data_IF_072423972712
#
_entry.id   IF_072423972712
#
_cell.length_a   1.000
_cell.length_b   1.000
_cell.length_c   1.000
_cell.angle_alpha   90.00
_cell.angle_beta   90.00
_cell.angle_gamma   90.00
#
_symmetry.space_group_name_H-M   'P 1'
#
loop_
_entity.id
_entity.type
_entity.pdbx_description
1 polymer ?
#
# COMPACT_ATOMS: atom_id res chain seq x y z
N UNK A 1 9.12 6.86 -13.92
CA UNK A 1 7.75 7.66 -14.46
C UNK A 1 7.16 6.43 -14.93
N UNK A 2 5.09 6.92 -14.49
CA UNK A 2 4.71 5.86 -15.07
C UNK A 2 3.69 5.88 -13.60
N UNK A 3 3.65 5.81 -12.86
CA UNK A 3 2.64 5.80 -11.23
C UNK A 3 1.60 6.53 -11.15
N UNK A 4 1.93 7.62 -11.94
CA UNK A 4 0.31 8.67 -12.32
C UNK A 4 -0.21 8.11 -13.33
N UNK A 5 0.33 7.61 -14.96
CA UNK A 5 -0.31 7.14 -15.55
C UNK A 5 -0.71 5.82 -14.72
N UNK A 6 -0.38 4.73 -14.57
CA UNK A 6 -1.56 3.82 -14.32
C UNK A 6 -2.87 4.01 -13.25
N UNK A 7 -2.46 4.92 -12.30
CA UNK A 7 -3.97 5.55 -11.62
C UNK A 7 -4.79 5.96 -12.83
N UNK A 8 -4.16 6.91 -13.81
CA UNK A 8 -5.10 7.21 -15.18
C UNK A 8 -6.03 6.35 -15.70
N UNK A 9 -4.94 5.51 -16.20
CA UNK A 9 -5.73 4.07 -16.74
C UNK A 9 -6.57 3.11 -15.85
N UNK A 10 -6.34 3.38 -14.65
CA UNK A 10 -7.19 2.65 -14.22
C UNK A 10 -8.55 3.25 -13.54
N UNK A 11 -8.27 4.76 -13.70
CA UNK A 11 -9.69 5.52 -13.60
C UNK A 11 -10.64 5.45 -14.95
N UNK A 12 -9.31 5.78 -16.08
CA UNK A 12 -10.15 5.45 -17.23
C UNK A 12 -10.93 4.46 -17.50
N UNK A 13 -11.18 2.89 -16.78
CA UNK A 13 -12.64 2.19 -16.73
C UNK A 13 -13.44 2.76 -16.07
N UNK A 14 -13.90 3.59 -15.95
CA UNK A 14 -14.70 4.00 -14.60
C UNK A 14 -15.63 5.52 -15.41
N UNK A 15 -14.15 6.53 -16.21
CA UNK A 15 -14.98 7.41 -16.41
C UNK A 15 -13.72 8.45 -16.41
N UNK A 16 -13.91 9.86 -16.84
CA UNK A 16 -12.82 10.54 -17.86
C UNK A 16 -11.97 10.28 -16.22
N UNK A 17 -10.16 10.62 -16.75
CA UNK A 17 -9.53 10.42 -16.04
C UNK A 17 -8.94 11.62 -14.94
N UNK A 18 -9.37 12.60 -15.65
CA UNK A 18 -8.45 13.71 -14.85
C UNK A 18 -9.53 14.03 -14.04
N UNK A 19 -10.98 13.94 -14.24
CA UNK A 19 -11.98 14.53 -13.04
C UNK A 19 -12.18 12.79 -12.09
N UNK A 20 -12.09 11.86 -12.44
CA UNK A 20 -12.36 10.57 -11.59
C UNK A 20 -10.76 10.88 -10.28
N UNK A 21 -9.78 10.85 -11.14
CA UNK A 21 -8.67 10.59 -9.96
C UNK A 21 -8.93 11.97 -9.00
N UNK A 22 -9.00 11.84 -8.12
CA UNK A 22 -9.13 12.42 -6.52
C UNK A 22 -7.68 12.86 -6.29
N UNK A 23 -7.49 13.84 -5.15
CA UNK A 23 -6.31 14.93 -4.72
C UNK A 23 -6.27 14.39 -3.37
N UNK A 24 -5.30 14.17 -2.67
CA UNK A 24 -4.68 13.52 -1.53
C UNK A 24 -5.16 15.55 -0.86
N UNK A 25 -5.05 16.41 -1.85
CA UNK A 25 -5.14 17.81 -0.87
C UNK A 25 -6.54 18.01 -0.52
N UNK A 26 -6.97 17.55 0.45
CA UNK A 26 -8.68 17.51 1.15
C UNK A 26 -8.38 17.43 2.57
N UNK A 27 -9.60 17.26 3.15
CA UNK A 27 -9.67 17.52 4.79
C UNK A 27 -9.92 16.34 4.90
N UNK A 28 -10.19 15.61 5.93
CA UNK A 28 -10.40 14.34 6.55
C UNK A 28 -12.14 14.01 6.27
N UNK A 29 -12.68 15.16 6.91
CA UNK A 29 -14.34 15.25 6.17
C UNK A 29 -14.15 15.36 4.86
N UNK A 30 -13.73 15.68 4.11
CA UNK A 30 -14.13 15.55 2.32
C UNK A 30 -14.13 14.46 1.90
N UNK A 31 -12.35 13.87 2.10
CA UNK A 31 -12.15 12.16 2.19
C UNK A 31 -13.24 11.44 2.70
N UNK A 32 -13.66 11.28 3.77
CA UNK A 32 -15.31 10.99 4.38
C UNK A 32 -16.15 11.38 3.02
N UNK A 33 -16.48 12.26 2.93
CA UNK A 33 -17.55 12.64 1.42
C UNK A 33 -16.82 11.51 0.24
N UNK A 34 -15.86 11.57 -0.03
CA UNK A 34 -15.69 11.36 -1.63
C UNK A 34 -15.82 9.61 -1.13
N UNK A 35 -14.86 9.00 -0.30
CA UNK A 35 -15.26 7.42 -0.26
C UNK A 35 -16.54 6.56 0.03
N UNK A 36 -17.15 7.59 0.58
CA UNK A 36 -18.75 7.70 0.45
C UNK A 36 -19.42 7.34 -1.04
N UNK A 37 -18.87 8.54 -1.56
CA UNK A 37 -19.28 8.56 -3.25
C UNK A 37 -18.51 7.29 -4.02
N UNK A 38 -17.79 6.61 -3.98
CA UNK A 38 -16.93 5.85 -4.46
C UNK A 38 -17.53 4.01 -3.47
N UNK A 39 -18.36 4.12 -2.80
CA UNK A 39 -18.93 3.08 -2.33
C UNK A 39 -18.76 1.96 -3.32
N UNK A 40 -18.46 0.67 -3.01
CA UNK A 40 -18.23 -0.19 -4.06
C UNK A 40 -17.44 -0.13 -5.17
N UNK A 41 -16.84 0.67 -5.31
CA UNK A 41 -16.26 1.55 -6.54
C UNK A 41 -14.66 1.31 -6.26
N UNK A 42 -14.36 1.89 -7.10
CA UNK A 42 -12.61 2.31 -7.21
C UNK A 42 -12.02 3.86 -7.20
N UNK A 43 -11.34 4.03 -6.06
CA UNK A 43 -11.17 5.07 -5.54
C UNK A 43 -9.47 5.36 -6.23
N UNK A 44 -8.71 6.03 -6.79
CA UNK A 44 -7.79 7.03 -7.54
C UNK A 44 -7.67 7.74 -6.43
N UNK A 45 -6.55 8.05 -5.93
CA UNK A 45 -5.91 9.18 -4.82
C UNK A 45 -4.64 9.39 -5.40
N UNK A 46 -4.38 10.11 -5.84
CA UNK A 46 -2.66 11.25 -6.39
C UNK A 46 -2.63 12.10 -5.79
N UNK A 47 -1.45 12.79 -5.34
CA UNK A 47 -0.65 13.70 -4.71
C UNK A 47 -0.30 14.12 -3.63
N UNK A 48 -0.38 12.34 -3.40
CA UNK A 48 0.19 12.32 -1.48
C UNK A 48 0.78 13.50 -1.29
N UNK A 49 1.39 13.58 -1.10
CA UNK A 49 2.67 14.50 -0.76
C UNK A 49 2.05 16.45 -0.51
N UNK A 50 0.76 16.90 -1.30
CA UNK A 50 0.06 17.63 -0.82
C UNK A 50 -0.92 17.45 -0.08
N UNK A 51 -0.62 16.42 1.24
CA UNK A 51 -1.47 16.32 2.50
C UNK A 51 -0.56 16.89 3.43
N UNK A 52 -1.05 17.44 4.60
CA UNK A 52 -0.21 17.01 5.60
C UNK A 52 -0.10 15.71 6.37
N UNK A 53 1.41 15.25 6.41
CA UNK A 53 1.85 14.10 7.03
C UNK A 53 1.08 13.44 8.16
N UNK A 54 0.56 14.50 8.72
CA UNK A 54 -0.07 13.96 10.61
C UNK A 54 -1.11 13.35 10.23
N UNK A 55 -2.10 13.82 8.97
CA UNK A 55 -3.59 13.53 8.45
C UNK A 55 -3.18 12.38 8.29
N UNK A 56 -2.25 11.91 6.99
CA UNK A 56 -1.89 10.53 6.25
C UNK A 56 -2.48 9.57 6.56
N UNK A 57 -1.67 9.26 7.76
CA UNK A 57 -2.03 7.65 8.70
C UNK A 57 -3.33 7.83 8.87
N UNK A 58 -3.96 8.85 9.50
CA UNK A 58 -5.61 8.69 10.07
C UNK A 58 -6.35 8.35 8.84
N UNK A 59 -6.24 9.24 8.03
CA UNK A 59 -7.10 9.50 6.55
C UNK A 59 -6.95 7.43 5.93
N UNK A 60 -5.34 7.04 5.52
CA UNK A 60 -5.49 5.88 5.33
C UNK A 60 -6.01 4.19 6.37
N UNK A 61 -6.04 4.66 7.69
CA UNK A 61 -6.50 4.16 8.62
C UNK A 61 -8.19 3.84 8.40
N UNK A 62 -8.38 5.46 8.32
CA UNK A 62 -10.01 5.60 7.93
C UNK A 62 -10.55 4.95 6.61
N UNK A 63 -9.87 5.41 5.46
CA UNK A 63 -10.40 4.64 3.99
C UNK A 63 -10.22 2.85 3.88
N UNK A 64 -8.85 2.79 4.94
CA UNK A 64 -9.02 1.18 4.91
C UNK A 64 -9.89 0.63 5.52
N UNK A 65 -10.63 1.01 6.48
CA UNK A 65 -11.54 0.06 7.78
C UNK A 65 -12.71 0.82 7.16
N UNK A 66 -13.55 1.44 6.20
CA UNK A 66 -14.78 1.64 5.82
C UNK A 66 -16.23 2.09 6.51
N UNK A 67 -15.51 3.30 7.05
CA UNK A 67 -16.35 4.00 8.52
C UNK A 67 -15.25 4.90 8.49
N UNK A 68 -16.36 6.17 8.58
CA UNK A 68 -16.47 7.58 8.81
C UNK A 68 -16.46 7.56 10.19
N UNK A 69 -16.18 9.33 10.69
CA UNK A 69 -16.16 9.32 12.08
C UNK A 69 -17.75 9.37 13.10
N UNK A 70 -17.94 8.96 14.08
CA UNK A 70 -19.37 9.13 14.76
C UNK A 70 -19.37 10.47 15.28
N UNK A 71 -20.52 10.95 14.91
CA UNK A 71 -20.45 12.05 15.44
C UNK A 71 -22.13 12.34 16.54
N UNK A 72 -22.24 12.80 17.56
CA UNK A 72 -23.32 13.24 17.83
C UNK A 72 -24.37 14.17 17.72
N UNK A 73 -25.52 14.18 17.63
CA UNK A 73 -26.60 15.36 17.01
C UNK A 73 -26.63 15.90 18.15
N UNK A 74 -27.40 17.15 17.69
CA UNK A 74 -27.62 18.34 19.15
C UNK A 74 -28.69 17.54 19.57
N UNK A 75 -29.37 16.57 19.50
CA UNK A 75 -30.53 16.00 20.16
C UNK A 75 -29.10 14.85 21.64
N UNK A 76 -28.23 14.69 21.62
CA UNK A 76 -27.42 13.84 22.13
C UNK A 76 -27.53 12.32 21.73
N UNK A 77 -27.89 12.09 20.61
CA UNK A 77 -27.95 10.60 19.94
C UNK A 77 -27.05 10.72 18.71
N UNK A 78 -26.08 9.23 18.45
CA UNK A 78 -25.14 9.37 17.67
C UNK A 78 -25.89 9.50 16.39
N UNK A 79 -25.37 10.00 15.85
CA UNK A 79 -25.23 10.12 14.23
C UNK A 79 -24.88 8.53 13.71
N UNK A 80 -26.04 7.87 12.69
CA UNK A 80 -24.94 7.30 11.88
C UNK A 80 -23.82 7.54 10.92
N UNK A 81 -22.67 6.92 11.57
CA UNK A 81 -21.70 7.10 10.12
C UNK A 81 -21.57 6.39 9.16
N UNK A 82 -21.09 7.49 8.17
CA UNK A 82 -20.66 6.86 7.04
C UNK A 82 -20.40 5.24 6.59
N UNK A 83 -20.46 4.75 6.05
CA UNK A 83 -19.72 3.66 5.78
C UNK A 83 -20.06 3.19 4.13
N UNK A 84 -18.24 2.55 3.57
CA UNK A 84 -17.95 2.20 2.91
C UNK A 84 -16.96 0.99 2.18
N UNK A 85 -17.59 0.76 1.22
CA UNK A 85 -16.05 -1.12 0.80
C UNK A 85 -16.06 -0.75 -0.72
N UNK A 86 -14.10 0.10 -0.41
CA UNK A 86 -13.61 0.67 -1.35
C UNK A 86 -12.11 -0.33 -1.75
N UNK A 87 -12.16 -0.59 -2.78
CA UNK A 87 -10.51 -0.65 -3.10
C UNK A 87 -9.94 0.45 -3.71
N UNK A 88 -9.21 0.94 -2.48
CA UNK A 88 -8.39 2.66 -2.85
C UNK A 88 -7.16 1.95 -3.75
N UNK A 89 -6.55 2.96 -4.63
CA UNK A 89 -5.09 3.19 -4.62
C UNK A 89 -4.37 4.13 -5.08
N UNK A 90 -3.07 4.37 -4.50
CA UNK A 90 -2.42 5.95 -3.76
C UNK A 90 -1.03 5.72 -4.67
N UNK A 91 -0.37 6.23 -4.65
CA UNK A 91 0.76 6.39 -5.01
C UNK A 91 1.78 7.24 -4.95
N UNK A 92 2.85 6.80 -4.01
CA UNK A 92 3.85 7.63 -3.23
C UNK A 92 5.32 7.71 -4.11
N UNK A 93 5.61 7.97 -3.75
CA UNK A 93 7.42 8.56 -3.92
C UNK A 93 8.48 8.02 -2.79
N UNK A 94 9.68 7.55 -3.31
CA UNK A 94 10.29 6.65 -2.53
C UNK A 94 10.77 7.37 -0.94
N UNK A 95 11.06 8.75 -0.90
CA UNK A 95 11.33 9.57 -0.04
C UNK A 95 10.45 9.74 0.80
N UNK A 96 8.51 9.91 0.52
CA UNK A 96 7.80 10.21 1.37
C UNK A 96 6.89 8.57 2.20
N UNK A 97 7.92 7.32 1.33
CA UNK A 97 7.55 5.92 2.60
C UNK A 97 7.62 6.24 4.05
N UNK A 98 8.96 7.05 4.28
CA UNK A 98 9.48 6.95 5.72
C UNK A 98 8.58 7.86 6.75
N UNK A 99 8.43 9.26 6.01
CA UNK A 99 7.70 10.37 6.70
C UNK A 99 6.70 10.34 7.76
N UNK A 100 5.65 9.49 6.91
CA UNK A 100 4.65 8.74 7.99
C UNK A 100 4.20 8.22 8.73
N UNK A 101 5.07 6.90 8.35
CA UNK A 101 5.42 5.87 8.84
C UNK A 101 6.47 6.01 10.21
N UNK A 102 7.03 7.38 10.66
CA UNK A 102 7.84 7.50 11.64
C UNK A 102 7.18 7.89 13.05
N UNK A 103 5.97 8.92 12.64
CA UNK A 103 5.01 9.74 13.41
C UNK A 103 4.56 9.29 14.69
N UNK A 104 3.89 7.67 14.09
CA UNK A 104 2.99 6.92 15.06
C UNK A 104 2.91 5.75 15.10
N UNK A 105 3.90 5.16 15.98
CA UNK A 105 4.78 4.04 16.42
C UNK A 105 3.33 2.52 16.60
N UNK A 106 2.56 3.13 16.67
CA UNK A 106 1.48 2.02 17.42
C UNK A 106 0.81 2.10 16.10
N UNK A 107 0.12 2.97 15.52
CA UNK A 107 -0.65 3.01 14.34
C UNK A 107 -0.20 2.35 12.69
N UNK A 108 0.95 2.25 12.52
CA UNK A 108 1.52 1.36 11.62
C UNK A 108 1.67 0.24 11.11
N UNK A 109 1.87 -0.43 12.21
CA UNK A 109 1.99 -1.76 12.04
C UNK A 109 0.30 -2.66 11.68
N UNK A 110 -0.95 -2.08 11.84
CA UNK A 110 -1.71 -2.32 11.51
C UNK A 110 -2.31 -1.57 9.96
N UNK A 111 -1.60 -0.54 9.76
CA UNK A 111 -2.00 0.36 8.39
C UNK A 111 -1.08 -1.16 7.00
N UNK A 112 0.11 -1.54 7.60
CA UNK A 112 0.60 -1.98 6.52
C UNK A 112 -0.05 -3.27 5.97
N UNK A 113 -0.52 -4.18 6.96
CA UNK A 113 -1.17 -5.27 6.50
C UNK A 113 -2.65 -4.70 5.89
N UNK A 114 -3.11 -3.63 5.85
CA UNK A 114 -4.03 -2.58 5.33
C UNK A 114 -3.93 -2.20 3.92
N UNK A 115 -2.39 -2.02 3.82
CA UNK A 115 -2.04 -1.43 2.40
C UNK A 115 -0.98 -1.98 1.57
N UNK A 116 -0.97 -2.70 1.00
CA UNK A 116 -0.22 -3.36 0.44
C UNK A 116 0.44 -2.33 -0.46
N UNK A 117 2.07 -2.20 0.03
CA UNK A 117 2.76 -1.45 -0.92
C UNK A 117 3.84 -2.05 -2.03
N UNK A 118 2.86 -2.36 -3.16
CA UNK A 118 4.11 -2.35 -3.96
C UNK A 118 4.85 -2.03 -5.20
N UNK A 119 5.90 -1.90 -5.34
CA UNK A 119 7.16 -1.25 -6.52
C UNK A 119 6.68 -0.81 -7.55
N UNK A 120 6.58 -0.33 -7.98
CA UNK A 120 6.18 0.14 -9.56
C UNK A 120 7.12 -0.06 -10.46
N UNK A 121 8.27 -0.51 -10.34
CA UNK A 121 9.51 -0.41 -11.17
C UNK A 121 8.77 -2.44 -11.61
N UNK A 122 9.31 -2.94 -12.70
CA UNK A 122 9.08 -4.36 -13.04
C UNK A 122 9.86 -4.80 -13.00
N UNK A 123 11.26 -4.31 -12.89
CA UNK A 123 12.76 -4.76 -12.50
C UNK A 123 13.17 -5.11 -13.99
N UNK A 124 12.34 -5.20 -15.09
CA UNK A 124 13.48 -5.07 -16.33
C UNK A 124 13.91 -4.17 -17.14
N UNK A 125 13.97 -2.59 -16.24
CA UNK A 125 14.66 -1.25 -17.00
C UNK A 125 13.61 -0.43 -17.64
N UNK A 126 12.08 -1.04 -17.91
CA UNK A 126 11.16 -0.34 -18.69
C UNK A 126 9.93 0.07 -18.00
N UNK A 127 11.01 0.80 -16.46
CA UNK A 127 10.40 1.69 -15.16
C UNK A 127 9.10 0.54 -14.72
N UNK A 128 6.92 0.79 -15.50
CA UNK A 128 6.68 0.25 -14.68
C UNK A 128 5.88 -0.85 -15.78
N UNK A 129 6.77 -0.95 -16.81
CA UNK A 129 6.02 -1.88 -18.35
C UNK A 129 6.72 -2.93 -17.99
N UNK A 130 5.90 -3.85 -18.17
CA UNK A 130 6.70 -5.54 -18.76
C UNK A 130 7.18 -5.41 -19.94
N UNK A 131 6.59 -5.19 -20.79
CA UNK A 131 7.08 -5.07 -22.24
C UNK A 131 6.28 -3.79 -23.19
N UNK A 132 7.08 -3.42 -24.22
CA UNK A 132 6.77 -2.05 -24.99
C UNK A 132 6.18 -2.72 -26.33
N UNK A 133 4.62 -3.09 -26.19
CA UNK A 133 3.40 -3.48 -27.28
C UNK A 133 2.96 -1.99 -28.10
N UNK A 134 3.07 -0.63 -27.41
CA UNK A 134 2.48 0.50 -28.71
C UNK A 134 3.29 0.98 -28.83
N UNK A 135 5.03 1.37 -28.45
CA UNK A 135 5.65 2.31 -28.95
C UNK A 135 7.16 1.77 -29.12
N UNK A 136 8.17 1.87 -29.38
CA UNK A 136 9.62 1.83 -29.33
C UNK A 136 9.87 1.88 -28.09
N UNK A 137 9.57 2.51 -27.25
CA UNK A 137 10.43 3.24 -25.95
C UNK A 137 9.09 3.14 -24.92
N UNK A 138 9.56 3.33 -23.84
CA UNK A 138 9.14 3.55 -22.67
C UNK A 138 7.78 4.88 -22.17
N UNK A 139 8.51 6.09 -22.59
CA UNK A 139 8.35 7.25 -22.59
C UNK A 139 6.74 7.28 -23.80
N UNK A 140 7.22 6.78 -25.10
CA UNK A 140 6.36 6.84 -25.98
C UNK A 140 5.15 5.98 -25.91
N UNK A 141 5.30 4.95 -24.63
CA UNK A 141 4.04 4.21 -24.77
C UNK A 141 3.48 4.56 -23.83
N UNK A 142 3.73 5.15 -22.67
CA UNK A 142 3.22 6.03 -21.66
C UNK A 142 2.46 7.58 -22.27
N UNK A 143 2.82 7.98 -23.48
CA UNK A 143 2.43 9.18 -23.57
C UNK A 143 1.22 8.48 -24.67
N UNK A 144 1.10 7.18 -25.72
CA UNK A 144 0.43 6.32 -26.29
C UNK A 144 -0.67 6.23 -25.02
N UNK A 145 -0.81 5.35 -24.44
CA UNK A 145 -1.56 5.26 -23.21
C UNK A 145 -2.39 6.24 -22.44
N UNK A 146 -2.08 7.16 -22.31
CA UNK A 146 -2.57 8.88 -22.13
C UNK A 146 -3.49 9.30 -23.41
N UNK A 147 -2.98 9.20 -23.81
CA UNK A 147 -3.83 9.78 -25.26
C UNK A 147 -5.01 8.87 -24.85
N UNK A 148 -4.51 7.24 -25.76
CA UNK A 148 -6.04 6.73 -25.65
C UNK A 148 -7.05 6.61 -24.36
N UNK A 149 -6.39 6.68 -22.93
CA UNK A 149 -7.52 6.88 -21.72
C UNK A 149 -7.85 7.92 -21.94
N UNK A 150 -7.68 9.29 -22.89
CA UNK A 150 -8.56 10.12 -22.43
C UNK A 150 -9.42 10.59 -23.66
N UNK A 151 -8.96 9.94 -24.95
CA UNK A 151 -10.05 9.59 -26.23
C UNK A 151 -11.20 8.47 -25.60
N UNK A 152 -10.92 7.36 -24.95
CA UNK A 152 -11.88 6.07 -24.16
C UNK A 152 -11.53 6.00 -22.94
N UNK A 153 -12.82 6.67 -22.43
CA UNK A 153 -12.87 5.87 -21.11
C UNK A 153 -14.21 5.80 -20.35
N UNK A 154 -15.03 5.00 -19.59
CA UNK A 154 -15.95 4.92 -19.17
C UNK A 154 -16.59 3.64 -19.76
N UNK A 155 -16.21 3.13 -20.55
CA UNK A 155 -16.88 2.04 -21.23
C UNK A 155 -16.59 0.85 -20.95
N UNK A 156 -15.64 0.35 -20.54
CA UNK A 156 -15.64 -1.12 -19.54
C UNK A 156 -15.85 -0.86 -18.29
N UNK A 157 -16.27 -0.12 -17.29
CA UNK A 157 -16.63 0.23 -16.03
C UNK A 157 -17.98 -0.06 -16.65
N UNK A 158 -18.56 0.08 -17.71
CA UNK A 158 -20.50 -0.10 -18.02
C UNK A 158 -20.78 -1.48 -18.29
N UNK A 159 -19.65 -2.00 -19.26
CA UNK A 159 -19.85 -3.40 -19.31
C UNK A 159 -19.21 -4.10 -18.45
N UNK A 160 -18.61 -4.10 -16.97
CA UNK A 160 -18.28 -4.20 -16.15
C UNK A 160 -19.67 -4.39 -15.55
N UNK A 161 -20.64 -3.43 -15.18
CA UNK A 161 -21.82 -3.28 -14.55
C UNK A 161 -22.56 -4.37 -14.85
N UNK A 162 -22.56 -4.48 -16.22
CA UNK A 162 -23.93 -4.98 -16.96
C UNK A 162 -23.47 -6.34 -16.61
N UNK A 163 -22.50 -7.20 -16.71
CA UNK A 163 -21.69 -8.47 -16.65
C UNK A 163 -21.72 -9.28 -15.25
N UNK A 164 -21.45 -8.25 -14.29
CA UNK A 164 -21.61 -8.52 -13.06
C UNK A 164 -23.06 -8.55 -12.58
N UNK A 165 -24.54 -8.04 -12.93
CA UNK A 165 -25.65 -7.63 -12.62
C UNK A 165 -26.30 -8.49 -13.59
N UNK A 166 -26.00 -9.44 -14.84
CA UNK A 166 -26.82 -10.03 -15.41
C UNK A 166 -27.10 -11.30 -14.84
N UNK A 167 -26.52 -12.12 -14.09
CA UNK A 167 -26.62 -12.76 -13.01
C UNK A 167 -25.54 -13.24 -11.97
N UNK A 168 -26.52 -11.52 -10.92
CA UNK A 168 -25.72 -11.88 -9.62
C UNK A 168 -25.09 -13.36 -8.92
N UNK A 169 -26.09 -14.10 -9.18
CA UNK A 169 -25.31 -15.45 -8.52
C UNK A 169 -24.90 -16.28 -8.46
N UNK A 170 -24.40 -16.55 -9.96
CA UNK A 170 -23.66 -17.10 -10.73
C UNK A 170 -22.21 -16.53 -10.66
N UNK A 171 -22.56 -15.20 -11.35
CA UNK A 171 -21.15 -14.10 -10.79
C UNK A 171 -20.23 -14.16 -9.57
N UNK A 172 -21.17 -14.44 -8.64
CA UNK A 172 -20.59 -14.48 -7.12
C UNK A 172 -19.95 -15.39 -6.85
N UNK A 173 -20.56 -16.97 -7.30
CA UNK A 173 -19.85 -18.32 -6.93
C UNK A 173 -19.07 -18.37 -8.18
N UNK A 174 -18.73 -18.01 -9.24
CA UNK A 174 -17.05 -18.39 -10.15
C UNK A 174 -16.53 -17.20 -9.51
N UNK A 175 -16.53 -15.85 -9.05
CA UNK A 175 -15.64 -15.19 -8.32
C UNK A 175 -15.45 -15.86 -6.99
N UNK A 176 -16.42 -16.08 -5.69
CA UNK A 176 -15.28 -17.22 -4.60
C UNK A 176 -14.79 -17.98 -5.15
N UNK A 177 -15.20 -19.17 -6.27
CA UNK A 177 -14.36 -19.99 -6.77
C UNK A 177 -12.79 -19.85 -7.23
N UNK A 178 -12.94 -18.41 -8.01
CA UNK A 178 -11.67 -18.27 -8.33
C UNK A 178 -10.96 -17.42 -7.22
N UNK A 179 -11.20 -16.79 -6.07
CA UNK A 179 -10.61 -16.44 -5.11
C UNK A 179 -10.48 -17.85 -4.32
N UNK A 180 -10.94 -19.29 -4.34
CA UNK A 180 -10.20 -20.19 -3.33
C UNK A 180 -9.39 -20.59 -3.51
N UNK A 181 -9.33 -20.62 -5.22
CA UNK A 181 -8.67 -21.43 -6.27
C UNK A 181 -7.03 -20.86 -6.15
N UNK A 182 -7.03 -19.46 -6.23
CA UNK A 182 -5.84 -18.79 -6.37
C UNK A 182 -5.19 -18.34 -4.39
N UNK A 183 -6.00 -18.91 -3.44
CA UNK A 183 -5.51 -18.63 -2.14
C UNK A 183 -4.74 -20.35 -1.91
N UNK A 184 -5.12 -21.10 -2.57
CA UNK A 184 -4.94 -22.71 -2.44
C UNK A 184 -3.54 -22.17 -2.63
N UNK A 185 -2.88 -21.95 -3.38
CA UNK A 185 -1.34 -21.27 -3.61
C UNK A 185 -0.75 -20.86 -2.73
N UNK A 186 -1.43 -20.17 -1.68
CA UNK A 186 -0.90 -19.46 -0.59
C UNK A 186 -1.57 -19.74 1.18
N UNK A 187 -1.06 -21.29 0.87
CA UNK A 187 -2.06 -22.11 2.25
C UNK A 187 -1.13 -21.70 3.28
N UNK A 188 -0.20 -21.29 2.96
CA UNK A 188 1.23 -21.32 4.17
C UNK A 188 1.25 -19.94 4.75
N UNK A 189 0.31 -18.82 4.69
CA UNK A 189 0.40 -17.45 5.26
C UNK A 189 0.19 -17.46 6.45
N UNK A 190 0.77 -16.39 7.05
CA UNK A 190 0.63 -15.79 8.62
C UNK A 190 -0.45 -15.38 8.35
N UNK A 191 -1.41 -15.20 9.62
CA UNK A 191 -3.12 -14.36 9.11
C UNK A 191 -2.96 -12.55 9.09
N UNK A 192 -1.24 -12.39 9.27
CA UNK A 192 -1.98 -11.38 8.43
C UNK A 192 -1.74 -10.74 6.78
N UNK A 193 -0.59 -12.20 6.47
CA UNK A 193 -0.25 -11.93 5.15
C UNK A 193 -1.43 -12.73 4.38
N UNK A 194 -1.94 -13.98 5.03
CA UNK A 194 -3.38 -14.49 4.05
C UNK A 194 -4.74 -12.89 4.20
N UNK A 195 -4.83 -12.36 5.00
CA UNK A 195 -5.35 -10.98 5.18
C UNK A 195 -5.16 -10.00 3.70
N UNK A 196 -3.99 -9.83 3.60
CA UNK A 196 -3.53 -9.01 2.41
C UNK A 196 -3.80 -10.22 1.25
N UNK A 197 -2.99 -11.34 1.12
CA UNK A 197 -2.98 -12.11 -0.04
C UNK A 197 -4.88 -12.14 -0.97
N UNK A 198 -5.60 -12.34 0.14
CA UNK A 198 -7.54 -12.32 -0.04
C UNK A 198 -7.64 -11.11 -0.95
N UNK A 199 -7.48 -10.02 -0.70
CA UNK A 199 -7.78 -8.85 -1.40
C UNK A 199 -6.68 -9.26 -2.83
N UNK A 200 -5.41 -9.20 -2.98
CA UNK A 200 -5.06 -9.69 -4.64
C UNK A 200 -6.18 -10.56 -5.19
N UNK A 201 -6.52 -11.77 -4.69
CA UNK A 201 -7.07 -13.04 -4.91
C UNK A 201 -8.40 -12.29 -5.87
N UNK A 202 -9.03 -11.01 -4.99
CA UNK A 202 -10.38 -10.39 -5.41
C UNK A 202 -10.37 -9.93 -6.52
N UNK A 203 -8.85 -8.94 -6.34
CA UNK A 203 -8.57 -8.78 -7.84
C UNK A 203 -8.53 -9.09 -9.03
N UNK A 204 -7.83 -10.86 -9.06
CA UNK A 204 -7.49 -11.93 -9.79
C UNK A 204 -8.86 -11.98 -10.29
N UNK A 205 -9.41 -12.67 -9.54
CA UNK A 205 -10.74 -12.94 -9.49
C UNK A 205 -11.67 -12.16 -10.55
N UNK A 206 -11.48 -10.88 -10.29
CA UNK A 206 -12.23 -9.49 -11.36
C UNK A 206 -11.30 -9.58 -12.56
N UNK A 207 -10.41 -9.56 -12.91
CA UNK A 207 -9.59 -9.57 -14.03
C UNK A 207 -9.88 -10.64 -14.76
N UNK A 208 -9.57 -11.70 -13.93
CA UNK A 208 -10.54 -13.56 -15.32
C UNK A 208 -11.97 -13.43 -15.70
N UNK A 209 -12.72 -12.95 -14.77
CA UNK A 209 -14.15 -12.56 -14.70
C UNK A 209 -14.19 -11.27 -15.79
N UNK A 210 -13.62 -10.18 -15.72
CA UNK A 210 -13.93 -9.42 -16.92
C UNK A 210 -13.27 -9.62 -18.27
N UNK A 211 -12.09 -10.79 -18.57
CA UNK A 211 -11.48 -11.89 -19.59
C UNK A 211 -12.57 -12.39 -19.75
N UNK A 212 -12.81 -13.53 -19.05
CA UNK A 212 -14.35 -14.20 -19.63
C UNK A 212 -15.79 -13.51 -20.54
N UNK A 213 -15.63 -12.00 -19.75
CA UNK A 213 -16.86 -11.32 -20.11
C UNK A 213 -16.37 -10.71 -21.98
N UNK A 214 -15.23 -10.94 -22.16
CA UNK A 214 -14.81 -10.15 -23.22
C UNK A 214 -14.13 -8.32 -23.31
N UNK A 215 -14.54 -8.06 -21.86
CA UNK A 215 -13.94 -7.03 -21.47
C UNK A 215 -12.53 -6.38 -21.72
N UNK A 216 -11.29 -7.31 -21.25
CA UNK A 216 -9.91 -6.84 -21.44
C UNK A 216 -9.22 -7.57 -22.83
N UNK A 217 -9.66 -8.68 -23.35
CA UNK A 217 -9.04 -9.35 -24.10
C UNK A 217 -7.99 -10.00 -23.98
N UNK A 218 -7.53 -10.33 -22.42
CA UNK A 218 -6.36 -10.94 -22.31
C UNK A 218 -6.20 -12.51 -22.36
N UNK A 219 -5.34 -12.94 -22.27
CA UNK A 219 -5.23 -14.12 -22.17
C UNK A 219 -6.07 -14.95 -20.98
N UNK A 220 -6.42 -15.93 -20.64
CA UNK A 220 -6.82 -16.94 -19.89
C UNK A 220 -5.59 -17.06 -18.84
N UNK A 221 -6.17 -16.11 -17.69
CA UNK A 221 -4.63 -16.64 -16.44
C UNK A 221 -3.96 -15.77 -16.34
N UNK A 222 -4.14 -14.61 -17.42
CA UNK A 222 -2.91 -13.48 -17.46
C UNK A 222 -2.83 -12.07 -16.42
N UNK A 223 -4.69 -12.17 -15.83
CA UNK A 223 -4.95 -11.36 -14.90
C UNK A 223 -3.95 -12.19 -13.16
N UNK A 224 -4.22 -13.40 -13.49
CA UNK A 224 -3.93 -14.07 -12.48
C UNK A 224 -2.39 -14.02 -12.55
N UNK A 225 -1.85 -14.37 -12.99
CA UNK A 225 0.12 -14.21 -13.29
C UNK A 225 0.26 -13.09 -12.94
N UNK A 226 -0.42 -12.06 -13.35
CA UNK A 226 0.04 -10.40 -13.22
C UNK A 226 -0.01 -10.41 -11.40
N UNK A 227 -0.76 -10.28 -11.40
CA UNK A 227 -1.46 -10.48 -9.32
C UNK A 227 -0.52 -11.23 -8.57
N UNK A 228 -0.43 -12.57 -8.85
CA UNK A 228 0.78 -13.35 -8.41
C UNK A 228 1.96 -12.69 -8.47
N UNK A 229 2.52 -11.97 -9.33
CA UNK A 229 3.67 -11.48 -9.17
C UNK A 229 3.86 -9.90 -8.08
N UNK A 230 3.16 -9.89 -8.51
CA UNK A 230 2.77 -8.37 -7.66
C UNK A 230 2.82 -8.86 -6.05
N UNK A 231 1.80 -9.95 -5.73
CA UNK A 231 1.54 -10.66 -4.03
C UNK A 231 3.01 -10.89 -4.18
N UNK A 232 3.37 -11.82 -4.85
CA UNK A 232 5.26 -12.44 -4.16
C UNK A 232 5.87 -11.14 -3.80
N UNK A 233 6.42 -10.36 -5.06
CA UNK A 233 6.89 -9.26 -4.24
C UNK A 233 6.85 -8.87 -3.24
N UNK A 234 5.70 -8.25 -2.51
CA UNK A 234 4.82 -7.91 -1.39
C UNK A 234 5.64 -8.87 -0.32
N UNK A 235 5.31 -10.50 -1.11
CA UNK A 235 5.68 -11.34 0.38
C UNK A 235 6.87 -11.24 0.77
N UNK A 236 7.41 -11.09 -0.30
CA UNK A 236 9.21 -11.36 -0.36
C UNK A 236 9.89 -9.94 0.54
N UNK A 237 8.77 -9.10 0.51
CA UNK A 237 9.31 -7.87 0.95
C UNK A 237 8.84 -7.52 2.25
N UNK A 238 7.44 -7.93 2.76
CA UNK A 238 7.45 -8.09 4.36
C UNK A 238 7.83 -9.32 4.65
N UNK A 239 7.77 -10.16 4.50
CA UNK A 239 7.92 -11.98 4.91
C UNK A 239 7.05 -12.86 4.84
N UNK A 240 7.25 -14.01 4.31
CA UNK A 240 6.11 -15.19 3.94
C UNK A 240 5.66 -15.81 5.41
N UNK A 241 6.91 -15.87 6.31
CA UNK A 241 6.82 -16.49 7.75
C UNK A 241 6.39 -15.73 8.71
N UNK A 242 6.17 -14.10 9.03
CA UNK A 242 5.42 -13.50 9.70
C UNK A 242 7.11 -12.70 10.60
N UNK A 243 8.07 -13.05 10.08
CA UNK A 243 9.81 -12.28 11.17
C UNK A 243 9.39 -10.83 10.53
N UNK A 244 8.95 -10.19 10.14
CA UNK A 244 8.75 -8.88 9.73
C UNK A 244 9.23 -7.99 10.72
N UNK A 245 7.75 -8.02 11.71
CA UNK A 245 8.26 -6.98 13.21
C UNK A 245 9.85 -7.49 13.88
N UNK A 246 10.55 -8.35 13.54
CA UNK A 246 11.59 -8.91 14.14
C UNK A 246 12.60 -8.21 12.98
N UNK A 247 12.37 -8.23 12.09
CA UNK A 247 13.04 -7.29 10.87
C UNK A 247 13.47 -6.31 10.85
N UNK A 248 12.40 -5.60 10.95
CA UNK A 248 11.61 -3.65 11.11
C UNK A 248 12.41 -3.43 12.64
N UNK A 249 12.55 -4.25 13.84
CA UNK A 249 13.13 -3.89 14.89
C UNK A 249 14.72 -4.43 14.36
N UNK A 250 15.00 -5.78 14.25
CA UNK A 250 16.59 -5.11 13.32
C UNK A 250 16.89 -3.93 12.50
N UNK A 251 16.10 -3.62 11.68
CA UNK A 251 16.62 -2.50 10.78
C UNK A 251 16.52 -1.15 11.51
N UNK A 252 15.57 -0.98 12.88
CA UNK A 252 15.62 0.15 13.53
C UNK A 252 16.52 0.42 14.54
N UNK A 253 17.20 -0.77 15.42
CA UNK A 253 18.31 -0.44 16.07
C UNK A 253 19.37 -0.41 14.81
N UNK A 254 19.51 -1.09 13.91
CA UNK A 254 21.05 -0.59 12.71
C UNK A 254 20.90 1.42 12.58
N UNK A 255 19.61 1.58 12.15
CA UNK A 255 19.56 2.77 12.20
C UNK A 255 19.71 3.90 13.28
N UNK A 256 19.13 3.72 14.30
CA UNK A 256 19.86 4.14 15.28
C UNK A 256 21.26 4.34 15.95
N UNK A 257 21.73 2.70 15.72
CA UNK A 257 22.99 3.15 15.79
C UNK A 257 23.64 3.98 14.97
N UNK A 258 23.28 3.57 13.82
CA UNK A 258 24.10 4.79 12.69
C UNK A 258 23.75 6.14 12.96
N UNK A 259 22.89 6.30 13.75
CA UNK A 259 22.39 7.99 13.46
C UNK A 259 22.97 8.41 14.85
N UNK A 260 23.53 7.47 15.78
CA UNK A 260 23.64 7.74 16.74
C UNK A 260 24.78 7.46 17.92
N UNK A 261 25.72 6.57 17.24
CA UNK A 261 26.66 5.74 17.57
C UNK A 261 27.74 6.44 18.23
N UNK A 262 28.11 7.31 17.62
CA UNK A 262 29.16 7.95 18.04
C UNK A 262 28.78 9.47 19.28
N UNK A 263 27.30 9.59 19.67
CA UNK A 263 26.98 10.67 20.51
C UNK A 263 26.05 9.85 21.75
N UNK A 264 25.68 8.46 21.69
CA UNK A 264 24.66 8.27 22.40
C UNK A 264 24.93 6.69 23.35
N UNK A 265 26.60 6.71 23.02
CA UNK A 265 27.06 5.42 23.42
C UNK A 265 28.07 5.40 24.25
N UNK A 266 28.21 5.38 25.53
CA UNK A 266 29.35 5.33 26.18
C UNK A 266 30.94 4.39 25.55
N UNK A 267 31.68 5.54 25.01
CA UNK A 267 33.16 4.56 25.20
C UNK A 267 33.34 3.39 26.53
N UNK A 268 33.50 2.18 26.38
CA UNK A 268 34.13 0.85 27.42
C UNK A 268 35.51 0.55 26.76
N UNK A 269 36.52 0.81 27.79
CA UNK A 269 37.74 0.17 26.87
C UNK A 269 37.99 -1.17 28.50
N UNK A 270 38.33 -1.93 27.65
CA UNK A 270 38.78 -3.31 29.12
C UNK A 270 40.02 -2.55 29.70
N UNK A 271 40.74 -1.88 29.47
CA UNK A 271 42.13 -1.29 29.93
C UNK A 271 41.43 0.56 30.38
N UNK A 272 41.09 0.83 31.36
CA UNK A 272 41.60 2.00 32.28
C UNK A 272 42.30 2.88 31.83
N UNK A 273 42.36 3.59 31.08
CA UNK A 273 42.35 4.70 30.83
C UNK A 273 41.38 6.18 31.18
N UNK A 274 42.07 6.68 32.37
CA UNK A 274 41.16 7.61 33.38
C UNK A 274 41.07 9.25 32.15
N UNK A 275 40.06 8.75 31.19
CA UNK A 275 39.90 9.64 30.54
C UNK A 275 38.01 10.54 31.18
N UNK A 276 38.59 11.76 31.52
CA UNK A 276 37.56 12.48 31.84
C UNK A 276 36.17 11.93 31.28
N UNK A 277 35.31 11.46 32.43
CA UNK A 277 33.86 11.26 32.39
C UNK A 277 32.90 11.81 31.16
N UNK A 278 32.91 11.57 30.15
CA UNK A 278 32.15 12.67 28.70
C UNK A 278 30.71 12.37 29.18
N UNK A 279 29.97 13.63 29.50
CA UNK A 279 28.72 13.23 29.79
C UNK A 279 28.24 13.05 28.11
N UNK A 280 27.62 11.77 28.47
CA UNK A 280 26.55 11.54 27.10
C UNK A 280 25.35 11.23 27.66
N UNK A 281 24.54 12.48 26.84
CA UNK A 281 23.61 12.88 27.24
C UNK A 281 22.58 11.71 26.31
N UNK A 282 21.16 11.32 27.55
CA UNK A 282 20.28 10.19 26.82
C UNK A 282 21.28 9.34 26.63
N UNK A 283 22.01 8.55 27.03
CA UNK A 283 22.77 7.06 27.15
C UNK A 283 21.66 5.80 26.62
N UNK A 284 22.55 5.49 25.57
CA UNK A 284 21.33 4.18 24.82
C UNK A 284 22.02 2.90 25.30
N UNK A 285 23.77 3.04 25.58
CA UNK A 285 24.09 1.71 26.16
C UNK A 285 25.70 2.03 25.58
N UNK A 286 26.76 0.93 25.93
CA UNK A 286 27.92 1.30 26.02
C UNK A 286 28.17 0.63 24.40
N UNK A 287 29.83 1.22 24.09
CA UNK A 287 30.33 0.62 22.31
C UNK A 287 31.51 0.42 23.19
N UNK A 288 32.15 -1.24 22.97
CA UNK A 288 33.58 -1.74 23.08
C UNK A 288 34.04 -1.25 22.40
N UNK A 289 35.34 -0.55 22.13
CA UNK A 289 36.20 -0.27 21.11
C UNK A 289 36.78 -1.17 20.62
N UNK A 290 37.21 -1.82 21.66
CA UNK A 290 38.45 -3.23 21.59
C UNK A 290 37.95 -4.84 21.06
N UNK A 291 36.37 -4.82 21.28
CA UNK A 291 35.41 -5.90 20.28
C UNK A 291 34.57 -5.57 19.12
N UNK A 292 34.53 -3.88 19.17
CA UNK A 292 33.79 -3.47 18.13
C UNK A 292 32.03 -4.06 18.85
N UNK A 293 31.90 -4.39 19.89
CA UNK A 293 30.68 -5.07 19.92
C UNK A 293 29.76 -3.62 20.63
N UNK A 294 28.51 -3.13 20.46
CA UNK A 294 27.66 -2.19 21.19
C UNK A 294 26.80 -3.16 21.74
N UNK A 295 26.60 -2.56 23.17
CA UNK A 295 25.74 -3.04 24.62
C UNK A 295 24.86 -1.77 24.68
N UNK A 296 23.37 -2.72 24.35
CA UNK A 296 22.46 -1.80 24.45
C UNK A 296 21.92 -1.97 26.08
N UNK A 297 21.60 -0.62 27.47
CA UNK A 297 20.83 -0.54 28.53
C UNK A 297 19.43 -1.06 28.43
N UNK A 298 19.31 -1.91 28.96
CA UNK A 298 18.09 -2.68 28.89
C UNK A 298 17.61 -2.42 30.53
N UNK A 299 16.41 -1.56 31.10
CA UNK A 299 16.28 -2.05 32.20
C UNK A 299 15.22 -2.56 32.03
N UNK A 300 14.88 -3.56 33.35
CA UNK A 300 13.76 -4.30 33.64
C UNK A 300 12.90 -3.43 34.34
N UNK A 301 11.15 -2.89 33.76
CA UNK A 301 10.56 -2.53 34.71
C UNK A 301 9.72 -3.71 34.86
#
# INVERSE_FOLDING_TARGET
>A
MGKSLSLKVAASVWGNPDRYVKTWRSTDNALEGTASEHNDSFLPLDEISECDPKIVGKTVYMLANGQGKGRSTTTGHNRIAKTWRIIFCLMVRSRYKTSWRKQDKKTNVGIEVRVAHIDADAGKGLKTFDSLVLAETSEAQADRIKELSHAYYGSAGIAWLEHITSDKAATTATAKQLVDDFMSQYSDLTAQAHRVAKRFAIVSAAGELATQAGITGWQVGQATTAVMICLDNWLDNYGRDGEHEQRQIIEHIKAFIEQHGSSRFQPCHIHTYQDFETKITNRAGYHNYDTGGILFLYQYL
#
